data_IF_001139301073
#
_entry.id   IF_001139301073
#
_cell.length_a   1.000
_cell.length_b   1.000
_cell.length_c   1.000
_cell.angle_alpha   90.00
_cell.angle_beta   90.00
_cell.angle_gamma   90.00
#
_symmetry.space_group_name_H-M   'P 1'
#
loop_
_entity.id
_entity.type
_entity.pdbx_description
1 polymer ?
#
# COMPACT_ATOMS: atom_id res chain seq x y z
N UNK A 1 1.88 -5.86 -22.01
CA UNK A 1 1.35 -5.73 -21.21
C UNK A 1 2.47 -4.53 -20.21
N UNK A 2 2.33 -3.56 -20.37
CA UNK A 2 3.74 -2.59 -19.92
C UNK A 2 3.41 -2.19 -18.64
N UNK A 3 2.56 -2.21 -17.72
CA UNK A 3 2.28 -1.61 -16.18
C UNK A 3 3.19 -2.81 -15.72
N UNK A 4 2.60 -4.17 -15.84
CA UNK A 4 3.73 -5.36 -14.36
C UNK A 4 5.19 -5.30 -15.27
N UNK A 5 5.65 -5.07 -16.47
CA UNK A 5 7.23 -4.96 -16.94
C UNK A 5 7.56 -3.75 -16.28
N UNK A 6 6.89 -2.71 -16.22
CA UNK A 6 7.51 -1.52 -15.37
C UNK A 6 7.55 -1.42 -14.02
N UNK A 7 6.75 -2.27 -13.42
CA UNK A 7 7.03 -2.50 -12.03
C UNK A 7 7.64 -3.44 -11.78
N UNK A 8 8.16 -4.89 -12.59
CA UNK A 8 9.18 -5.46 -12.31
C UNK A 8 10.38 -5.06 -11.95
N UNK A 9 10.59 -3.92 -13.76
CA UNK A 9 11.81 -3.47 -13.54
C UNK A 9 12.49 -2.24 -12.64
N UNK A 10 11.42 -2.42 -11.40
CA UNK A 10 11.96 -1.47 -10.39
C UNK A 10 12.75 -2.52 -9.45
N UNK A 11 12.71 -3.87 -9.74
CA UNK A 11 13.48 -4.58 -9.00
C UNK A 11 15.28 -4.55 -8.72
N UNK A 12 15.63 -3.69 -10.06
CA UNK A 12 16.99 -3.38 -10.40
C UNK A 12 17.04 -1.69 -10.18
N UNK A 13 16.15 -0.88 -9.58
CA UNK A 13 16.44 0.58 -9.09
C UNK A 13 15.67 0.99 -7.56
N UNK A 14 15.45 -0.33 -6.83
CA UNK A 14 15.59 0.06 -5.64
C UNK A 14 16.83 0.71 -5.02
N UNK A 15 16.32 1.57 -4.12
CA UNK A 15 17.72 1.94 -3.12
C UNK A 15 18.19 1.15 -2.41
N UNK A 16 19.87 0.88 -2.16
CA UNK A 16 19.63 0.01 -1.08
C UNK A 16 19.56 0.32 0.51
N UNK A 17 18.67 1.52 0.72
CA UNK A 17 18.29 2.17 1.88
C UNK A 17 16.29 1.28 2.09
N UNK A 18 15.63 1.35 2.99
CA UNK A 18 14.88 1.19 3.51
C UNK A 18 13.55 1.71 2.38
N UNK A 19 13.15 0.23 1.41
CA UNK A 19 12.24 0.71 0.10
C UNK A 19 11.21 0.32 0.67
N UNK A 20 11.05 -0.51 1.29
CA UNK A 20 9.73 -0.87 1.48
C UNK A 20 8.98 -1.90 -0.18
N UNK A 21 10.03 -2.69 -0.07
CA UNK A 21 10.30 -3.54 -1.48
C UNK A 21 8.99 -3.36 -2.22
N UNK A 22 8.18 -3.93 -2.59
CA UNK A 22 7.78 -4.16 -4.06
C UNK A 22 6.50 -2.81 -4.08
N UNK A 23 6.11 -2.83 -2.80
CA UNK A 23 4.83 -1.31 -2.19
C UNK A 23 5.57 0.09 -2.45
N UNK A 24 6.78 -0.05 -2.27
CA UNK A 24 6.97 1.76 -2.25
C UNK A 24 7.16 1.73 -4.18
N UNK A 25 7.81 1.32 -5.06
CA UNK A 25 7.64 1.14 -6.44
C UNK A 25 6.17 1.26 -6.80
N UNK A 26 5.41 0.30 -6.40
CA UNK A 26 3.99 0.28 -6.96
C UNK A 26 3.53 1.73 -6.42
N UNK A 27 3.23 2.16 -5.77
CA UNK A 27 3.13 3.83 -5.38
C UNK A 27 3.86 4.57 -6.16
N UNK A 28 4.71 4.96 -6.36
CA UNK A 28 5.63 6.03 -6.95
C UNK A 28 4.97 5.18 -8.94
N UNK A 29 4.99 4.20 -9.39
CA UNK A 29 4.40 3.95 -10.33
C UNK A 29 2.74 4.01 -10.99
N UNK A 30 2.05 4.28 -9.85
CA UNK A 30 0.83 4.36 -9.92
C UNK A 30 1.03 6.44 -9.88
N UNK A 31 1.56 6.90 -9.44
CA UNK A 31 1.83 8.37 -9.13
C UNK A 31 2.37 8.67 -10.94
N UNK A 32 3.12 8.25 -11.10
CA UNK A 32 3.71 8.34 -12.17
C UNK A 32 2.23 8.16 -14.13
N UNK A 33 1.58 6.76 -13.78
CA UNK A 33 0.99 6.51 -14.75
C UNK A 33 -0.58 7.07 -14.74
N UNK A 34 -1.03 7.81 -13.49
CA UNK A 34 -1.86 8.28 -13.30
C UNK A 34 -1.87 9.58 -13.67
N UNK A 35 -1.21 10.62 -13.08
CA UNK A 35 -1.20 11.96 -12.79
C UNK A 35 0.57 12.53 -14.25
N UNK A 36 0.92 11.91 -15.13
CA UNK A 36 1.88 11.89 -16.15
C UNK A 36 2.44 13.77 -15.90
N UNK A 37 1.35 13.99 -15.75
CA UNK A 37 1.76 15.68 -15.60
C UNK A 37 2.25 16.19 -14.09
N UNK A 38 2.26 15.76 -12.84
CA UNK A 38 2.51 15.64 -11.36
C UNK A 38 3.87 15.35 -11.53
N UNK A 39 4.47 15.57 -12.52
CA UNK A 39 6.75 15.47 -12.39
C UNK A 39 7.22 16.01 -10.77
N UNK A 40 6.95 16.80 -10.53
CA UNK A 40 7.26 17.81 -9.21
C UNK A 40 6.74 16.99 -7.43
N UNK A 41 5.98 16.54 -8.08
CA UNK A 41 5.23 15.73 -7.28
C UNK A 41 6.14 14.40 -6.85
N UNK A 42 6.30 13.77 -8.01
CA UNK A 42 6.90 12.38 -8.53
C UNK A 42 8.21 12.65 -7.78
N UNK A 43 8.95 13.79 -8.49
CA UNK A 43 10.12 13.66 -7.63
C UNK A 43 10.73 14.06 -6.25
N UNK A 44 9.52 14.86 -5.59
CA UNK A 44 9.83 15.12 -4.32
C UNK A 44 9.40 13.53 -3.64
N UNK A 45 8.33 12.80 -3.99
CA UNK A 45 7.66 11.43 -3.05
C UNK A 45 9.03 10.62 -3.44
N UNK A 46 9.77 10.52 -4.57
CA UNK A 46 10.73 9.77 -4.89
C UNK A 46 11.92 10.50 -4.02
N UNK A 47 11.89 11.29 -4.05
CA UNK A 47 13.05 11.61 -2.78
C UNK A 47 13.01 10.99 -1.37
N UNK A 48 12.21 11.26 -1.21
CA UNK A 48 11.66 10.55 0.27
C UNK A 48 11.70 9.20 0.36
N UNK A 49 11.12 8.52 -0.73
CA UNK A 49 11.63 7.18 -1.33
C UNK A 49 13.42 6.39 -1.08
N UNK A 50 14.28 7.36 -1.69
CA UNK A 50 15.49 6.94 -2.18
C UNK A 50 16.28 7.35 -0.67
N UNK A 51 15.82 8.22 0.07
CA UNK A 51 16.41 8.38 1.24
C UNK A 51 15.90 8.08 3.01
N UNK A 52 14.78 7.24 2.92
CA UNK A 52 14.01 6.36 3.62
C UNK A 52 15.01 5.71 4.41
N UNK A 53 15.28 5.36 5.72
CA UNK A 53 16.26 5.03 6.57
C UNK A 53 15.60 3.76 7.73
N UNK A 54 14.41 3.97 7.85
CA UNK A 54 13.52 3.08 8.29
C UNK A 54 12.20 3.15 7.55
N UNK A 55 11.06 2.40 8.71
CA UNK A 55 9.38 2.52 8.72
C UNK A 55 8.94 3.82 8.16
N UNK A 56 9.20 4.97 9.22
CA UNK A 56 8.94 5.77 10.10
C UNK A 56 9.06 6.96 8.54
N UNK A 57 10.36 6.76 8.19
CA UNK A 57 11.10 7.90 7.07
C UNK A 57 10.56 7.52 5.54
N UNK A 58 10.13 6.22 5.51
CA UNK A 58 9.44 5.49 4.58
C UNK A 58 8.12 6.02 4.12
N UNK A 59 7.27 5.67 5.13
CA UNK A 59 6.07 6.47 5.07
C UNK A 59 5.53 7.54 4.69
N UNK A 60 6.99 8.53 5.09
CA UNK A 60 6.56 9.88 4.46
C UNK A 60 6.55 10.17 2.94
N UNK A 61 7.04 9.14 2.34
CA UNK A 61 7.04 9.07 0.69
C UNK A 61 5.54 8.32 0.42
N UNK A 62 5.13 7.27 1.08
CA UNK A 62 3.98 6.84 1.22
C UNK A 62 2.62 7.92 1.64
N UNK A 63 2.84 9.06 2.19
CA UNK A 63 2.09 9.75 2.14
C UNK A 63 2.18 11.40 1.32
N UNK A 64 3.58 11.05 0.59
CA UNK A 64 3.51 12.44 -0.65
C UNK A 64 2.72 11.86 -1.39
N UNK A 65 3.00 10.31 -1.86
CA UNK A 65 2.06 9.76 -2.90
C UNK A 65 0.63 9.91 -2.98
N UNK A 66 -0.10 9.55 -1.54
CA UNK A 66 -1.35 9.80 -1.43
C UNK A 66 -1.56 11.73 -1.69
N UNK A 67 -1.11 12.39 -1.02
CA UNK A 67 -1.34 13.68 -0.96
C UNK A 67 -1.14 14.55 -2.64
N UNK A 68 -0.53 13.59 -3.22
CA UNK A 68 -0.33 14.15 -4.72
C UNK A 68 -1.10 13.30 -5.61
N UNK A 69 -2.01 12.32 -5.57
CA UNK A 69 -3.03 11.25 -6.06
C UNK A 69 -4.55 12.02 -5.54
N UNK A 70 -4.38 12.52 -4.14
CA UNK A 70 -5.10 13.59 -3.77
C UNK A 70 -7.09 12.59 -3.28
N UNK A 71 -7.89 13.10 -3.58
CA UNK A 71 -8.97 12.33 -2.97
C UNK A 71 -9.59 11.39 -4.30
N UNK A 72 -8.72 11.76 -5.19
CA UNK A 72 -9.27 10.77 -6.82
C UNK A 72 -8.61 9.29 -6.35
N UNK A 73 -10.22 8.71 -6.50
CA UNK A 73 -9.70 7.01 -6.32
C UNK A 73 -10.06 5.78 -7.49
N UNK A 74 -10.93 6.83 -8.29
CA UNK A 74 -11.21 5.97 -9.47
C UNK A 74 -10.53 6.27 -11.14
N UNK A 75 -9.72 5.68 -11.65
CA UNK A 75 -9.10 6.35 -12.81
C UNK A 75 -9.91 5.08 -14.21
N UNK A 76 -10.99 6.05 -15.01
CA UNK A 76 -12.11 5.10 -15.71
C UNK A 76 -11.27 4.03 -16.80
N UNK A 77 -11.69 2.85 -16.66
CA UNK A 77 -10.60 2.11 -17.20
C UNK A 77 -9.17 1.77 -17.04
N UNK A 78 -8.49 2.50 -16.15
CA UNK A 78 -7.53 2.06 -15.88
C UNK A 78 -7.30 1.33 -13.72
N UNK A 79 -7.68 2.18 -12.95
CA UNK A 79 -7.21 1.54 -11.47
C UNK A 79 -8.86 2.38 -11.11
N UNK A 80 -9.08 1.39 -9.73
CA UNK A 80 -10.17 1.72 -8.60
C UNK A 80 -9.01 1.55 -7.37
N UNK A 81 -8.78 2.61 -6.65
CA UNK A 81 -8.22 2.82 -5.37
C UNK A 81 -9.20 2.37 -4.01
N UNK A 82 -9.18 1.10 -3.06
CA UNK A 82 -10.45 0.95 -2.19
C UNK A 82 -9.52 1.92 -1.16
N UNK A 83 -10.49 2.09 -0.54
CA UNK A 83 -10.70 2.88 1.32
C UNK A 83 -9.72 1.55 1.89
N UNK A 84 -8.87 2.19 2.42
CA UNK A 84 -8.55 1.26 3.69
C UNK A 84 -9.60 0.44 4.38
N UNK A 85 -9.13 -1.00 4.32
CA UNK A 85 -10.34 -1.67 4.92
C UNK A 85 -11.09 -2.11 4.01
N UNK A 86 -11.93 -1.77 3.10
CA UNK A 86 -13.05 -1.67 2.19
C UNK A 86 -12.60 -2.38 0.69
N UNK A 87 -11.29 -2.99 0.59
CA UNK A 87 -11.15 -3.51 -0.49
C UNK A 87 -11.22 -5.21 -0.19
N UNK A 88 -11.46 -6.20 -0.94
CA UNK A 88 -11.10 -7.61 -0.94
C UNK A 88 -10.37 -8.29 -0.14
N UNK A 89 -9.23 -7.63 -0.07
CA UNK A 89 -7.53 -8.12 0.40
C UNK A 89 -7.56 -7.22 1.82
N UNK A 90 -7.46 -8.01 2.88
CA UNK A 90 -6.94 -7.17 4.17
C UNK A 90 -5.96 -7.70 4.41
N UNK A 91 -4.99 -7.13 5.38
CA UNK A 91 -3.72 -7.65 5.85
C UNK A 91 -4.27 -8.41 7.30
N UNK A 92 -3.34 -9.29 7.90
CA UNK A 92 -4.71 -10.35 8.98
C UNK A 92 -4.33 -9.77 10.47
N UNK A 93 -2.95 -9.28 10.52
CA UNK A 93 -2.43 -8.72 11.83
C UNK A 93 -3.65 -7.08 12.03
N UNK A 94 -3.79 -6.77 11.02
CA UNK A 94 -4.88 -5.15 11.32
C UNK A 94 -6.39 -5.88 11.60
N UNK A 95 -6.87 -6.67 12.06
CA UNK A 95 -8.03 -7.61 12.66
C UNK A 95 -7.54 -8.67 13.53
N UNK A 96 -6.14 -9.32 14.12
CA UNK A 96 -6.00 -10.13 14.92
C UNK A 96 -6.19 -11.55 13.80
N UNK A 97 -6.18 -12.06 13.03
CA UNK A 97 -6.66 -12.55 12.27
C UNK A 97 -8.13 -13.03 12.00
N UNK A 98 -8.95 -12.13 12.22
CA UNK A 98 -10.42 -12.27 12.16
C UNK A 98 -10.96 -11.90 11.03
N UNK A 99 -11.88 -12.83 10.93
CA UNK A 99 -12.45 -12.79 9.47
C UNK A 99 -14.08 -12.33 9.32
N UNK A 100 -14.74 -12.31 8.26
CA UNK A 100 -16.12 -12.17 7.76
C UNK A 100 -16.30 -12.41 6.38
N UNK A 101 -17.48 -13.21 6.45
CA UNK A 101 -18.13 -13.72 4.90
C UNK A 101 -17.68 -12.47 3.60
N UNK A 102 -17.66 -11.10 4.37
CA UNK A 102 -17.26 -9.96 3.61
C UNK A 102 -15.59 -9.91 2.80
N UNK A 103 -15.03 -11.02 3.74
CA UNK A 103 -13.68 -10.87 3.54
C UNK A 103 -13.24 -11.96 2.37
N UNK A 104 -12.24 -11.53 1.03
CA UNK A 104 -12.06 -11.97 0.34
C UNK A 104 -10.78 -13.03 0.13
N UNK A 105 -10.31 -11.72 0.90
CA UNK A 105 -8.36 -12.57 0.60
C UNK A 105 -7.86 -11.88 1.98
N UNK A 106 -7.05 -12.52 3.26
CA UNK A 106 -6.25 -12.06 3.97
C UNK A 106 -4.44 -12.10 3.55
N UNK A 107 -4.13 -11.02 3.81
CA UNK A 107 -2.63 -11.06 3.52
C UNK A 107 -2.17 -10.66 4.20
N UNK A 108 -0.54 -11.48 4.39
CA UNK A 108 -0.02 -11.33 5.51
C UNK A 108 0.07 -13.24 5.73
N UNK A 109 0.20 -13.95 4.88
CA UNK A 109 0.96 -15.50 5.28
C UNK A 109 2.34 -15.47 4.59
N UNK A 110 3.16 -14.98 5.64
CA UNK A 110 4.38 -14.62 5.56
C UNK A 110 5.32 -15.46 6.69
N UNK A 111 4.50 -15.58 7.53
CA UNK A 111 5.34 -16.36 9.14
C UNK A 111 4.84 -17.48 8.75
N UNK A 112 6.29 -18.58 9.33
CA UNK A 112 6.37 -19.77 9.46
C UNK A 112 5.37 -20.44 11.18
N UNK A 113 4.63 -19.41 11.72
CA UNK A 113 4.36 -19.35 13.04
C UNK A 113 2.27 -19.42 12.80
N UNK A 114 1.33 -20.23 12.51
CA UNK A 114 -0.03 -20.00 12.11
C UNK A 114 -0.37 -19.95 13.79
N UNK A 115 0.17 -19.40 14.27
CA UNK A 115 -0.92 -18.57 15.77
C UNK A 115 -1.66 -18.20 15.93
N UNK A 116 -1.14 -16.95 15.02
CA UNK A 116 -1.49 -15.40 14.71
C UNK A 116 -2.67 -15.20 13.55
N UNK A 117 -2.43 -16.70 12.53
CA UNK A 117 -3.08 -16.67 11.51
C UNK A 117 -4.62 -16.87 11.46
N UNK A 118 -5.39 -16.83 10.41
CA UNK A 118 -6.98 -17.21 10.77
C UNK A 118 -6.82 -19.29 10.29
N UNK A 119 -5.71 -19.92 10.31
CA UNK A 119 -5.23 -21.43 9.71
C UNK A 119 -4.84 -21.96 10.82
N UNK A 120 -5.24 -23.24 10.79
CA UNK A 120 -4.84 -24.46 11.46
C UNK A 120 -3.75 -24.98 11.16
N UNK A 121 -3.09 -25.07 9.70
CA UNK A 121 -2.33 -25.80 8.92
C UNK A 121 -1.90 -25.38 7.45
N UNK A 122 -0.78 -25.09 7.29
CA UNK A 122 -0.62 -25.00 5.51
C UNK A 122 -1.24 -25.55 5.19
N UNK A 123 -2.14 -25.35 3.90
CA UNK A 123 -3.00 -25.03 2.46
C UNK A 123 -2.37 -26.75 2.24
N UNK A 124 -3.37 -27.64 1.94
CA UNK A 124 -3.02 -29.01 1.76
C UNK A 124 -3.03 -29.12 0.21
N UNK A 125 -1.72 -28.70 -0.81
CA UNK A 125 -1.95 -28.50 -2.14
C UNK A 125 -2.78 -29.42 -3.20
N UNK A 126 -2.68 -31.05 -2.47
CA UNK A 126 -3.70 -31.80 -3.55
C UNK A 126 -5.24 -31.73 -2.92
N UNK A 127 -5.26 -30.84 -2.19
CA UNK A 127 -6.73 -30.60 -2.13
C UNK A 127 -7.29 -29.23 -3.09
N UNK A 128 -6.23 -28.48 -3.61
CA UNK A 128 -6.64 -27.60 -4.85
C UNK A 128 -7.39 -28.24 -5.53
N UNK A 129 -8.16 -27.11 -5.81
CA UNK A 129 -9.58 -27.17 -6.98
C UNK A 129 -10.75 -28.49 -6.17
N UNK A 130 -10.71 -28.59 -4.98
CA UNK A 130 -11.27 -28.96 -4.28
C UNK A 130 -12.45 -28.34 -3.36
N UNK A 131 -12.77 -27.04 -3.94
CA UNK A 131 -13.25 -25.83 -3.43
C UNK A 131 -12.39 -25.46 -1.89
N UNK A 132 -13.02 -25.27 -1.11
CA UNK A 132 -12.39 -24.63 0.55
C UNK A 132 -12.18 -25.59 1.28
N UNK A 133 -11.89 -26.97 0.19
CA UNK A 133 -11.30 -27.90 1.17
C UNK A 133 -9.74 -27.67 1.41
N UNK A 134 -9.31 -27.18 0.52
CA UNK A 134 -8.08 -26.78 1.22
C UNK A 134 -7.70 -26.25 2.63
N UNK A 135 -8.24 -25.48 2.44
CA UNK A 135 -8.16 -23.90 3.64
C UNK A 135 -8.81 -25.00 4.82
N UNK A 136 -8.26 -24.89 5.88
CA UNK A 136 -8.21 -25.25 7.15
C UNK A 136 -8.19 -24.20 8.29
N UNK A 137 -9.29 -23.42 8.17
CA UNK A 137 -9.42 -21.99 9.31
C UNK A 137 -9.77 -22.85 10.70
N UNK A 138 -9.61 -21.83 11.37
CA UNK A 138 -9.69 -21.83 12.65
C UNK A 138 -11.21 -21.36 12.57
N UNK A 139 -12.70 -21.76 13.81
CA UNK A 139 -13.58 -21.29 13.37
C UNK A 139 -13.93 -20.42 14.38
N UNK A 140 -13.27 -20.18 15.74
CA UNK A 140 -13.57 -18.83 16.10
C UNK A 140 -12.67 -17.64 15.61
N UNK A 141 -12.06 -17.70 14.72
CA UNK A 141 -11.79 -16.73 14.11
C UNK A 141 -12.42 -16.01 12.76
N UNK A 142 -13.52 -16.90 12.75
CA UNK A 142 -14.40 -16.53 11.48
C UNK A 142 -15.60 -15.86 12.65
N UNK A 143 -15.80 -14.65 12.20
CA UNK A 143 -16.84 -13.82 12.93
C UNK A 143 -17.90 -12.75 12.78
N UNK A 144 -18.92 -12.21 13.33
CA UNK A 144 -19.54 -11.57 12.47
C UNK A 144 -19.08 -9.89 11.96
N UNK A 145 -19.74 -9.00 11.09
CA UNK A 145 -19.17 -7.71 10.62
C UNK A 145 -19.04 -6.85 11.77
N UNK A 146 -19.84 -6.90 12.81
CA UNK A 146 -19.95 -6.16 13.36
C UNK A 146 -18.83 -6.29 14.64
N UNK A 147 -17.96 -7.42 15.00
CA UNK A 147 -17.18 -8.23 15.91
C UNK A 147 -16.27 -7.45 15.08
N UNK A 148 -16.15 -7.83 13.72
CA UNK A 148 -14.99 -7.20 13.14
C UNK A 148 -14.86 -5.55 12.67
N UNK A 149 -15.71 -4.29 12.74
CA UNK A 149 -16.14 -3.15 12.94
C UNK A 149 -15.14 -3.04 14.13
N UNK A 150 -15.43 -3.66 15.44
CA UNK A 150 -14.71 -3.35 16.53
C UNK A 150 -13.46 -3.64 16.14
N UNK A 151 -12.50 -4.69 15.85
CA UNK A 151 -10.98 -4.76 15.52
C UNK A 151 -10.77 -3.80 14.24
N UNK A 152 -11.69 -3.38 13.60
CA UNK A 152 -10.76 -2.39 12.75
C UNK A 152 -10.76 -1.55 13.43
N UNK A 153 -11.98 -0.84 14.22
CA UNK A 153 -11.71 0.80 15.23
C UNK A 153 -9.92 0.64 15.97
N UNK A 154 -9.94 -0.79 16.71
CA UNK A 154 -8.83 -0.75 17.67
C UNK A 154 -7.54 -0.71 16.30
N UNK A 155 -7.10 -0.85 15.81
CA UNK A 155 -6.64 -1.17 14.36
C UNK A 155 -6.47 0.62 14.01
N UNK A 156 -7.88 1.12 13.42
CA UNK A 156 -7.64 2.79 13.32
C UNK A 156 -7.11 3.57 14.08
N UNK A 157 -7.45 3.33 15.75
CA UNK A 157 -6.68 3.68 16.73
C UNK A 157 -5.42 3.74 16.83
N UNK A 158 -4.76 2.19 16.83
CA UNK A 158 -3.67 2.51 16.90
C UNK A 158 -2.63 3.08 16.15
N UNK A 159 -3.19 2.88 14.84
CA UNK A 159 -2.49 3.95 13.81
C UNK A 159 -2.92 5.21 13.52
N UNK A 160 -3.50 5.58 14.30
CA UNK A 160 -3.85 7.05 14.95
C UNK A 160 -3.12 7.44 15.95
N UNK A 161 -2.17 6.94 16.62
CA UNK A 161 -1.52 6.98 17.84
C UNK A 161 0.03 7.08 17.41
N UNK A 162 0.57 5.83 16.52
CA UNK A 162 1.10 5.52 16.16
C UNK A 162 1.91 5.55 14.63
N UNK A 163 1.07 6.39 14.03
CA UNK A 163 1.94 6.27 12.92
C UNK A 163 2.79 7.73 13.08
N UNK A 164 4.29 7.02 11.78
CA UNK A 164 5.20 8.08 12.17
C UNK A 164 5.25 9.13 11.89
N UNK A 165 6.29 10.01 12.81
CA UNK A 165 6.51 11.67 12.67
C UNK A 165 6.73 12.43 11.46
N UNK A 166 7.85 11.45 11.19
CA UNK A 166 8.28 11.87 9.63
C UNK A 166 7.14 12.10 8.34
N UNK A 167 6.15 11.07 8.68
CA UNK A 167 4.99 11.15 7.74
C UNK A 167 3.88 12.03 8.03
N UNK A 168 3.60 13.23 9.01
CA UNK A 168 3.18 14.09 9.30
C UNK A 168 3.25 15.17 8.87
N UNK A 169 4.72 15.51 8.07
CA UNK A 169 4.88 16.48 7.39
C UNK A 169 4.57 16.80 6.16
N UNK A 170 4.03 18.37 5.46
CA UNK A 170 3.45 18.32 4.59
C UNK A 170 4.44 18.68 3.59
N UNK A 171 4.26 17.40 2.23
CA UNK A 171 5.70 16.83 1.21
C UNK A 171 5.85 18.18 0.48
N UNK A 172 4.54 19.32 0.22
CA UNK A 172 4.71 20.15 -0.80
C UNK A 172 4.84 21.55 -0.12
N UNK A 173 5.02 21.41 1.06
CA UNK A 173 5.89 22.89 2.12
C UNK A 173 7.24 22.03 2.65
N UNK A 174 7.70 20.92 2.48
CA UNK A 174 8.97 20.52 2.81
C UNK A 174 10.12 20.08 1.37
N UNK A 175 9.50 19.61 0.63
CA UNK A 175 10.21 18.79 -0.66
C UNK A 175 10.02 20.03 -1.76
N UNK A 176 9.13 20.80 -1.76
CA UNK A 176 8.62 21.60 -3.27
C UNK A 176 9.77 22.84 -3.10
N UNK A 177 10.44 22.87 -4.70
CA UNK A 177 11.06 24.15 -4.41
C UNK A 177 10.38 25.11 -6.33
N UNK A 178 9.71 25.53 -6.06
CA UNK A 178 8.95 26.27 -6.96
C UNK A 178 9.63 27.22 -7.60
N UNK A 179 11.29 27.71 -6.98
CA UNK A 179 11.71 28.75 -7.41
C UNK A 179 13.29 27.88 -8.34
N UNK A 180 13.48 26.28 -8.46
CA UNK A 180 14.21 25.76 -9.51
C UNK A 180 13.38 26.11 -10.72
N UNK A 181 12.35 25.84 -11.08
CA UNK A 181 11.45 26.08 -12.31
C UNK A 181 10.57 27.13 -12.70
N UNK A 182 10.11 28.02 -11.65
CA UNK A 182 9.37 29.51 -12.12
C UNK A 182 10.39 30.11 -13.10
N UNK A 183 9.16 30.62 -14.42
CA UNK A 183 7.97 30.30 -13.79
C UNK A 183 6.97 29.47 -14.83
N UNK A 184 7.95 28.39 -15.14
CA UNK A 184 7.53 27.42 -15.99
C UNK A 184 7.65 26.11 -15.24
N UNK A 185 7.20 25.73 -13.85
CA UNK A 185 7.20 24.93 -13.34
C UNK A 185 5.94 23.53 -14.28
N UNK A 186 5.00 23.88 -15.23
CA UNK A 186 3.73 23.12 -15.44
C UNK A 186 4.25 22.92 -17.06
N UNK A 187 5.07 23.62 -17.40
CA UNK A 187 5.41 23.60 -18.84
C UNK A 187 6.68 21.72 -19.26
N UNK A 188 5.56 20.98 -19.39
CA UNK A 188 6.12 19.89 -19.83
C UNK A 188 7.31 20.09 -20.85
N UNK A 189 7.90 19.42 -20.64
CA UNK A 189 9.01 19.05 -21.33
C UNK A 189 8.59 17.80 -22.11
N UNK A 190 8.19 17.78 -22.98
CA UNK A 190 7.53 16.53 -24.20
C UNK A 190 8.58 15.63 -24.16
N UNK A 191 8.14 14.45 -23.52
CA UNK A 191 8.45 12.65 -23.77
C UNK A 191 8.24 12.65 -25.41
N UNK A 192 9.14 12.75 -25.86
CA UNK A 192 9.16 12.12 -27.27
C UNK A 192 9.61 11.02 -27.15
#
# INVERSE_FOLDING_TARGET
MKFLEEWANFEFRLPDSWHGYDQGPLQLLLLKLLIPESTLEYEACEKYWKNATSYETYMAMVYCVRQALGVTKTWPGKVHIFRKFHAFVRDGWATNGYWCKADFMLHGWKETKLDETPFEKDIELSLCDKGLKAWKWRKEKKVSVERLRTELKGSEDFYRDYFANESRIHPFLDAFKINGCYPNCDSSTKFS
#
